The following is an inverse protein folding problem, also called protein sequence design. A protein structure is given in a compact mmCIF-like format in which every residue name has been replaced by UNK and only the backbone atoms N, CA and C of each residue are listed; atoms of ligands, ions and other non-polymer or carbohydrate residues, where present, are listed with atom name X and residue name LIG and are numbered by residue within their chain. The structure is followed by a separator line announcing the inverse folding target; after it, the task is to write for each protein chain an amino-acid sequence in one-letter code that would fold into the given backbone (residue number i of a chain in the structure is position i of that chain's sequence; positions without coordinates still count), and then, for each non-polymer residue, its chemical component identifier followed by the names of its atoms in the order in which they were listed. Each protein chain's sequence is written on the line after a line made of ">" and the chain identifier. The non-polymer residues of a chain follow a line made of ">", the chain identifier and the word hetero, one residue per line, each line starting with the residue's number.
data_IF_022524234955
#
_entry.id   IF_022524234955
#
_cell.length_a   1.000
_cell.length_b   1.000
_cell.length_c   1.000
_cell.angle_alpha   90.00
_cell.angle_beta   90.00
_cell.angle_gamma   90.00
#
_symmetry.space_group_name_H-M   'P 1'
#
loop_
_entity.id
_entity.type
_entity.pdbx_description
1 polymer ?
#
# COMPACT_ATOMS: atom_id res chain seq x y z
N UNK A 1 5.94 -25.41 19.23
CA UNK A 1 5.52 -26.00 17.72
C UNK A 1 4.46 -25.09 17.12
N UNK A 2 4.45 -23.50 16.86
CA UNK A 2 3.40 -23.00 16.35
C UNK A 2 3.81 -21.73 15.00
N UNK A 3 3.67 -21.84 14.12
CA UNK A 3 3.20 -21.23 12.86
C UNK A 3 1.65 -21.85 12.73
N UNK A 4 1.24 -20.94 13.34
CA UNK A 4 -0.26 -21.10 13.09
C UNK A 4 -0.41 -20.71 11.94
N UNK A 5 -0.37 -20.87 10.08
CA UNK A 5 -0.46 -20.89 9.29
C UNK A 5 -2.01 -19.87 9.21
N UNK A 6 -1.38 -18.40 9.80
CA UNK A 6 -2.49 -17.28 8.92
C UNK A 6 -2.59 -17.38 7.33
N UNK A 7 -3.48 -17.45 7.14
CA UNK A 7 -4.30 -17.51 6.01
C UNK A 7 -3.74 -16.86 5.29
N UNK A 8 -3.05 -16.53 4.04
CA UNK A 8 -2.25 -15.94 2.66
C UNK A 8 -2.95 -14.93 2.51
N UNK A 9 -4.34 -15.16 2.20
CA UNK A 9 -5.22 -14.06 2.07
C UNK A 9 -5.74 -13.08 3.17
N UNK A 10 -5.65 -14.06 4.40
CA UNK A 10 -5.54 -12.60 5.27
C UNK A 10 -4.03 -11.41 5.13
N UNK A 11 -2.76 -12.22 5.02
CA UNK A 11 -1.89 -11.16 4.84
C UNK A 11 -1.87 -10.48 3.33
N UNK A 12 -2.49 -10.70 2.66
CA UNK A 12 -2.80 -9.92 1.53
C UNK A 12 -3.57 -8.70 1.67
N UNK A 13 -4.87 -8.75 2.24
CA UNK A 13 -5.67 -8.27 2.66
C UNK A 13 -5.18 -7.16 3.51
N UNK A 14 -4.53 -7.68 4.87
CA UNK A 14 -4.06 -6.60 5.42
C UNK A 14 -2.98 -6.11 5.10
N UNK A 15 -1.75 -6.51 3.58
CA UNK A 15 -0.90 -5.32 3.25
C UNK A 15 -1.99 -4.29 2.44
N UNK A 16 -2.93 -5.07 1.38
CA UNK A 16 -3.62 -3.98 0.42
C UNK A 16 -4.10 -2.65 1.43
N UNK A 17 -4.84 -3.22 2.77
CA UNK A 17 -5.35 -1.93 3.68
C UNK A 17 -4.14 -0.99 4.25
N UNK A 18 -2.81 -1.46 4.75
CA UNK A 18 -1.31 -1.01 4.48
C UNK A 18 -1.75 -0.01 3.52
N UNK A 19 -1.35 -0.50 2.52
CA UNK A 19 -1.37 0.48 0.73
C UNK A 19 -1.92 1.71 1.57
N UNK A 20 -3.39 1.14 0.76
CA UNK A 20 -4.34 1.93 0.95
C UNK A 20 -4.29 3.17 1.77
N UNK A 21 -4.02 2.83 3.10
CA UNK A 21 -3.98 4.17 4.27
C UNK A 21 -2.79 4.79 3.81
N UNK A 22 -1.67 4.42 3.03
CA UNK A 22 -0.09 5.00 3.01
C UNK A 22 -0.63 6.09 2.01
N UNK A 23 -1.91 5.55 1.04
CA UNK A 23 -1.98 6.40 -0.37
C UNK A 23 -3.01 7.42 0.08
N UNK A 24 -3.67 7.08 0.69
CA UNK A 24 -4.83 8.20 1.90
C UNK A 24 -4.05 9.48 2.56
N UNK A 25 -2.72 9.13 2.97
CA UNK A 25 -1.98 9.88 4.13
C UNK A 25 -2.77 9.72 5.21
N UNK A 26 -3.65 8.11 5.62
CA UNK A 26 -4.11 8.02 6.94
C UNK A 26 -3.43 7.40 7.97
N UNK A 27 -2.18 7.29 7.89
CA UNK A 27 -1.22 6.22 8.00
C UNK A 27 -1.37 6.23 9.82
N UNK A 28 -1.17 7.58 10.88
CA UNK A 28 -1.58 7.59 11.50
C UNK A 28 -2.28 7.16 12.57
N UNK A 29 -3.75 7.48 11.76
CA UNK A 29 -5.16 7.04 12.22
C UNK A 29 -5.79 5.68 12.32
N UNK A 30 -5.29 5.24 11.44
CA UNK A 30 -5.77 3.60 10.63
C UNK A 30 -4.86 2.56 10.44
N UNK A 31 -3.05 2.20 11.01
CA UNK A 31 -2.36 1.40 10.48
C UNK A 31 -1.60 1.91 12.30
N UNK A 32 -2.50 1.81 13.54
CA UNK A 32 -1.04 1.20 14.55
C UNK A 32 -1.29 0.03 15.14
N UNK A 33 -0.39 -0.24 15.27
CA UNK A 33 0.37 -1.85 15.32
C UNK A 33 -0.71 -2.73 16.08
N UNK A 34 -1.05 -2.04 16.93
CA UNK A 34 -2.55 -2.56 17.68
C UNK A 34 -3.76 -2.80 17.07
N UNK A 35 -3.80 -2.09 16.46
CA UNK A 35 -5.28 -1.88 15.97
C UNK A 35 -5.29 -2.40 14.70
N UNK A 36 -4.00 -3.08 13.44
CA UNK A 36 -3.53 -4.32 13.08
C UNK A 36 -3.69 -5.31 13.52
N UNK A 37 -3.58 -5.43 14.71
CA UNK A 37 -3.34 -6.71 15.72
C UNK A 37 -4.70 -7.17 15.71
N UNK A 38 -5.62 -6.45 15.99
CA UNK A 38 -6.55 -6.34 16.54
C UNK A 38 -7.63 -7.09 15.38
N UNK A 39 -7.45 -6.42 14.75
CA UNK A 39 -8.44 -6.34 12.98
C UNK A 39 -8.25 -7.85 12.76
N UNK A 40 -6.88 -7.93 12.38
CA UNK A 40 -6.59 -9.21 11.85
C UNK A 40 -6.26 -10.41 12.59
N UNK A 41 -6.69 -10.54 13.80
CA UNK A 41 -6.37 -11.33 14.82
C UNK A 41 -4.73 -12.12 14.48
N UNK A 42 -3.81 -11.16 14.56
CA UNK A 42 -2.47 -11.31 13.97
C UNK A 42 -1.70 -10.87 15.69
N UNK A 43 -0.79 -11.77 15.39
CA UNK A 43 0.38 -10.73 16.55
C UNK A 43 1.10 -9.46 16.78
N UNK A 44 0.54 -8.82 17.15
CA UNK A 44 1.22 -7.31 16.92
C UNK A 44 2.51 -7.03 16.72
N UNK A 45 3.48 -8.35 17.10
CA UNK A 45 5.09 -7.99 16.58
C UNK A 45 4.79 -8.41 15.16
N UNK A 46 3.81 -9.46 14.08
CA UNK A 46 3.79 -9.88 13.08
C UNK A 46 2.57 -8.38 12.35
N UNK A 47 2.02 -7.95 12.92
CA UNK A 47 1.41 -6.54 12.31
C UNK A 47 2.44 -4.98 11.94
N UNK A 48 2.81 -5.33 13.43
CA UNK A 48 4.34 -3.82 13.05
C UNK A 48 5.02 -4.57 12.37
N UNK A 49 5.86 -5.23 12.08
CA UNK A 49 6.70 -5.71 10.55
C UNK A 49 6.43 -5.61 9.93
N UNK A 50 4.79 -6.15 9.38
CA UNK A 50 4.19 -5.75 8.11
C UNK A 50 4.42 -4.36 7.68
N UNK A 51 3.22 -3.60 8.62
CA UNK A 51 3.79 -2.48 8.50
C UNK A 51 4.81 -1.69 7.77
N UNK A 52 5.91 -1.93 9.02
CA UNK A 52 7.12 -1.31 8.70
C UNK A 52 7.61 -1.37 7.18
N UNK A 53 7.85 -2.75 6.86
CA UNK A 53 7.97 -3.22 5.69
C UNK A 53 7.84 -2.91 4.41
N UNK A 54 6.21 -2.78 4.52
CA UNK A 54 5.20 -1.71 3.69
C UNK A 54 5.58 -0.38 3.24
N UNK A 55 5.45 0.13 4.52
CA UNK A 55 5.91 1.50 4.47
C UNK A 55 7.04 1.99 4.40
N UNK A 56 7.85 1.11 4.66
CA UNK A 56 9.03 1.60 4.01
C UNK A 56 9.67 1.25 2.66
N UNK A 57 9.20 0.31 2.10
CA UNK A 57 9.24 0.27 0.43
C UNK A 57 8.46 1.41 -0.34
N UNK A 58 7.41 1.65 0.15
CA UNK A 58 6.41 2.71 -0.23
C UNK A 58 6.96 3.98 -0.28
N UNK A 59 7.94 4.28 0.83
CA UNK A 59 8.42 5.34 0.96
C UNK A 59 9.53 5.79 0.50
N UNK A 60 10.73 4.89 -0.04
CA UNK A 60 11.56 4.82 -0.27
C UNK A 60 12.22 4.75 -1.73
N UNK A 61 12.51 5.84 -2.52
CA UNK A 61 12.43 6.06 -4.10
C UNK A 61 13.81 4.29 -4.77
N UNK A 62 13.17 3.92 -5.85
CA UNK A 62 13.79 2.51 -6.12
C UNK A 62 13.29 1.39 -5.43
N UNK A 63 12.66 1.02 -5.07
CA UNK A 63 11.87 0.50 -4.11
C UNK A 63 11.04 -0.53 -5.13
N UNK A 64 10.21 -2.08 -5.07
CA UNK A 64 9.16 -2.39 -5.92
C UNK A 64 7.97 -1.50 -5.61
N UNK A 65 7.34 -1.36 -4.27
CA UNK A 65 5.95 -1.06 -4.10
C UNK A 65 6.26 0.63 -5.10
N UNK A 66 7.02 0.87 -4.33
CA UNK A 66 6.96 2.28 -5.10
C UNK A 66 7.04 2.59 -6.35
N UNK A 67 7.37 1.63 -7.01
CA UNK A 67 7.67 1.69 -8.18
C UNK A 67 6.44 1.33 -9.06
N UNK A 68 5.82 0.66 -8.00
CA UNK A 68 4.79 -0.26 -8.58
C UNK A 68 3.15 0.24 -8.62
N UNK A 69 3.19 0.93 -7.60
CA UNK A 69 2.08 1.35 -6.69
C UNK A 69 2.15 2.98 -6.78
N UNK A 70 1.60 3.86 -7.23
CA UNK A 70 1.09 5.07 -7.50
C UNK A 70 0.73 5.24 -6.62
N UNK A 71 0.93 5.87 -5.55
CA UNK A 71 0.91 6.21 -4.23
C UNK A 71 0.67 8.18 -3.89
N UNK A 72 1.17 8.71 -5.18
CA UNK A 72 1.56 10.08 -5.45
C UNK A 72 0.47 10.47 -6.16
N UNK A 73 -0.45 11.41 -5.68
CA UNK A 73 -1.35 12.36 -7.00
C UNK A 73 -0.08 12.67 -7.87
N UNK A 74 -0.65 12.21 -9.20
CA UNK A 74 -0.45 12.54 -10.20
C UNK A 74 -0.32 14.09 -10.58
N UNK A 75 0.24 14.51 -11.37
CA UNK A 75 0.21 16.29 -12.13
C UNK A 75 -0.24 15.97 -13.09
N UNK A 76 -1.29 15.12 -13.68
CA UNK A 76 -2.15 14.86 -14.91
C UNK A 76 -3.50 14.61 -14.14
N UNK A 77 -4.42 15.06 -14.64
CA UNK A 77 -5.75 14.83 -14.60
C UNK A 77 -6.12 13.97 -15.45
N UNK A 78 -7.00 12.99 -15.06
CA UNK A 78 -7.95 11.80 -15.89
C UNK A 78 -8.57 13.29 -17.07
N UNK A 79 -8.30 13.09 -18.10
CA UNK A 79 -9.57 14.03 -18.78
C UNK A 79 -10.70 12.76 -19.01
N UNK A 80 -11.74 12.67 -18.60
CA UNK A 80 -12.81 11.46 -18.86
C UNK A 80 -12.94 11.06 -20.50
N UNK A 81 -12.28 11.68 -21.21
CA UNK A 81 -12.60 11.40 -22.90
C UNK A 81 -11.82 11.07 -23.50
N UNK A 82 -10.36 10.68 -22.80
CA UNK A 82 -9.38 9.94 -23.11
C UNK A 82 -9.66 8.20 -22.96
N UNK A 83 -9.36 7.52 -23.96
CA UNK A 83 -8.96 6.30 -23.37
C UNK A 83 -7.88 6.12 -22.87
N UNK A 84 -7.87 4.66 -22.06
CA UNK A 84 -6.82 4.99 -20.66
C UNK A 84 -5.60 4.37 -21.58
N UNK A 85 -5.35 3.85 -22.89
CA UNK A 85 -4.14 4.26 -23.22
C UNK A 85 -3.26 5.55 -23.90
N UNK A 86 -4.39 6.47 -23.90
CA UNK A 86 -3.85 7.67 -24.70
C UNK A 86 -3.39 8.37 -23.28
N UNK A 87 -4.31 8.04 -22.24
CA UNK A 87 -3.77 9.24 -21.15
C UNK A 87 -2.39 8.34 -20.56
N UNK A 88 -2.27 7.43 -20.22
CA UNK A 88 -0.62 6.39 -20.15
C UNK A 88 0.25 7.17 -20.90
N UNK A 89 0.27 7.49 -22.12
CA UNK A 89 1.08 8.26 -23.25
C UNK A 89 1.25 9.56 -23.08
N UNK A 90 0.55 10.15 -22.14
CA UNK A 90 0.61 11.69 -21.72
C UNK A 90 1.14 11.94 -20.52
N UNK A 91 0.87 10.89 -19.85
CA UNK A 91 1.83 10.85 -18.55
C UNK A 91 3.00 10.65 -18.79
N UNK A 92 3.75 9.52 -19.60
CA UNK A 92 4.86 8.94 -19.78
C UNK A 92 6.03 10.32 -20.71
N UNK A 93 4.79 11.04 -21.35
CA UNK A 93 5.65 12.54 -22.35
C UNK A 93 5.75 13.55 -21.23
N UNK A 94 5.31 13.86 -20.07
CA UNK A 94 5.20 14.61 -19.05
C UNK A 94 6.35 14.78 -18.14
N UNK A 95 7.43 13.54 -18.07
CA UNK A 95 8.62 12.95 -17.04
C UNK A 95 9.46 13.43 -18.08
#
# INVERSE_FOLDING_TARGET
>A
MHRSRLDLRTWFIAASDVITAYAKGLEEENLTGHGLAHRYEISYVAAHRLRTALVKDLRQPGNLLRACICTEELPVSREPNLAPEDWYAVLWAAK
#
